data_IF_511609015199
#
_entry.id   IF_511609015199
#
_cell.length_a   1.000
_cell.length_b   1.000
_cell.length_c   1.000
_cell.angle_alpha   90.00
_cell.angle_beta   90.00
_cell.angle_gamma   90.00
#
_symmetry.space_group_name_H-M   'P 1'
#
loop_
_entity.id
_entity.type
_entity.pdbx_description
1 polymer ?
#
# COMPACT_ATOMS: atom_id res chain seq x y z
N UNK A 1 37.98 -1.86 40.84
CA UNK A 1 36.95 -2.06 41.50
C UNK A 1 36.01 -1.12 39.96
N UNK A 2 36.40 -1.57 38.85
CA UNK A 2 35.55 -0.98 37.45
C UNK A 2 35.17 -1.38 36.01
N UNK A 3 35.65 -2.73 36.19
CA UNK A 3 35.07 -3.76 35.16
C UNK A 3 33.84 -4.02 34.96
N UNK A 4 33.20 -4.47 36.27
CA UNK A 4 31.86 -4.60 36.39
C UNK A 4 30.65 -3.70 36.39
N UNK A 5 31.26 -2.08 36.16
CA UNK A 5 30.51 -1.37 35.69
C UNK A 5 29.86 -0.66 34.26
N UNK A 6 30.93 -1.39 33.91
CA UNK A 6 31.17 -1.10 32.14
C UNK A 6 30.39 -2.20 31.65
N UNK A 7 30.44 -2.88 31.85
CA UNK A 7 30.00 -4.54 31.08
C UNK A 7 28.38 -4.77 31.27
N UNK A 8 27.58 -3.99 33.05
CA UNK A 8 26.38 -3.73 33.11
C UNK A 8 25.29 -2.41 32.00
N UNK A 9 26.44 -1.64 31.74
CA UNK A 9 26.17 -0.91 30.81
C UNK A 9 25.91 -0.81 29.56
N UNK A 10 26.87 -1.92 28.89
CA UNK A 10 26.83 -2.42 27.40
C UNK A 10 25.31 -3.55 27.16
N UNK A 11 25.52 -4.25 28.46
CA UNK A 11 24.10 -5.39 28.60
C UNK A 11 22.77 -4.36 28.51
N UNK A 12 22.87 -3.21 29.29
CA UNK A 12 21.56 -2.57 29.29
C UNK A 12 21.29 -1.94 28.28
N UNK A 13 22.07 -1.29 27.72
CA UNK A 13 21.92 -0.20 26.30
C UNK A 13 21.86 -1.50 25.09
N UNK A 14 22.47 -2.87 24.92
CA UNK A 14 22.19 -3.78 24.19
C UNK A 14 20.27 -3.84 24.12
N UNK A 15 19.74 -3.95 25.00
CA UNK A 15 18.35 -4.83 25.91
C UNK A 15 17.32 -3.76 24.78
N UNK A 16 17.46 -2.66 24.10
CA UNK A 16 16.28 -1.80 24.07
C UNK A 16 16.26 -1.40 22.74
N UNK A 17 15.86 -2.37 21.83
CA UNK A 17 15.50 -2.14 19.97
C UNK A 17 14.53 -3.22 19.81
N UNK A 18 13.88 -3.68 20.50
CA UNK A 18 13.45 -5.12 19.83
C UNK A 18 11.87 -5.26 20.84
N UNK A 19 11.24 -3.90 21.19
CA UNK A 19 9.98 -4.21 21.41
C UNK A 19 9.01 -4.08 19.88
N UNK A 20 8.70 -5.26 19.63
CA UNK A 20 7.26 -5.49 18.81
C UNK A 20 6.56 -4.53 19.68
N UNK A 21 6.05 -3.23 19.22
CA UNK A 21 4.46 -2.72 19.68
C UNK A 21 3.28 -3.51 19.22
N UNK A 22 3.55 -4.10 20.63
CA UNK A 22 1.86 -4.77 20.37
C UNK A 22 1.01 -3.66 19.59
N UNK A 23 0.34 -4.06 18.81
CA UNK A 23 -0.79 -3.69 18.15
C UNK A 23 -2.09 -4.07 19.26
N UNK A 24 -2.27 -3.25 20.31
CA UNK A 24 -3.16 -2.85 21.28
C UNK A 24 -4.20 -3.02 21.12
N UNK A 25 -4.55 -2.56 19.96
CA UNK A 25 -6.08 -2.29 19.19
C UNK A 25 -6.08 -2.07 17.89
N UNK A 26 -6.51 -3.24 16.90
CA UNK A 26 -6.11 -3.15 15.59
C UNK A 26 -7.38 -1.73 15.27
N UNK A 27 -6.67 0.01 14.24
CA UNK A 27 -7.44 0.35 14.08
C UNK A 27 -8.84 0.50 13.53
N UNK A 28 -9.20 -0.87 12.81
CA UNK A 28 -10.00 -1.12 12.30
C UNK A 28 -11.36 -2.51 13.03
N UNK A 29 -12.21 -1.89 13.29
CA UNK A 29 -13.27 -2.90 13.62
C UNK A 29 -14.38 -2.79 12.10
N UNK A 30 -14.07 -3.37 11.30
CA UNK A 30 -14.95 -3.55 10.28
C UNK A 30 -16.18 -4.21 10.81
N UNK A 31 -17.06 -3.14 11.28
CA UNK A 31 -18.88 -3.58 11.15
C UNK A 31 -19.23 -3.17 10.07
N UNK A 32 -18.97 -4.02 8.58
CA UNK A 32 -19.95 -4.82 7.60
C UNK A 32 -20.09 -6.46 8.03
N UNK A 33 -21.53 -6.17 7.35
CA UNK A 33 -21.99 -7.72 7.68
C UNK A 33 -21.59 -8.66 6.58
N UNK A 34 -21.28 -9.76 6.53
CA UNK A 34 -20.41 -10.87 5.88
C UNK A 34 -21.11 -10.88 5.35
N UNK A 35 -22.70 -10.87 4.60
CA UNK A 35 -23.60 -11.29 3.71
C UNK A 35 -23.56 -10.31 2.78
N UNK A 36 -23.05 -9.15 2.86
CA UNK A 36 -22.65 -8.24 1.91
C UNK A 36 -21.79 -8.47 0.94
N UNK A 37 -20.77 -8.90 1.41
CA UNK A 37 -19.51 -9.86 0.55
C UNK A 37 -20.32 -10.54 -0.50
N UNK A 38 -20.87 -11.26 0.15
CA UNK A 38 -21.18 -12.64 -0.61
C UNK A 38 -21.98 -12.21 -2.13
N UNK A 39 -23.32 -11.41 -1.69
CA UNK A 39 -24.10 -10.86 -2.93
C UNK A 39 -23.16 -10.02 -3.59
N UNK A 40 -22.21 -9.30 -3.28
CA UNK A 40 -21.20 -8.79 -4.50
C UNK A 40 -20.41 -9.84 -4.93
N UNK A 41 -20.34 -10.93 -5.14
CA UNK A 41 -19.36 -11.70 -5.52
C UNK A 41 -19.89 -12.47 -6.46
N UNK A 42 -21.48 -12.67 -6.27
CA UNK A 42 -21.88 -13.20 -7.62
C UNK A 42 -22.83 -12.70 -8.78
N UNK A 43 -22.27 -11.00 -8.58
CA UNK A 43 -22.56 -10.33 -9.86
C UNK A 43 -21.48 -10.07 -10.79
N UNK A 44 -20.89 -11.19 -10.89
CA UNK A 44 -19.85 -10.70 -12.28
C UNK A 44 -21.30 -11.10 -13.60
N UNK A 45 -21.30 -10.27 -14.42
CA UNK A 45 -21.68 -10.24 -15.82
C UNK A 45 -20.40 -9.67 -16.57
N UNK A 46 -19.79 -10.35 -18.12
CA UNK A 46 -18.80 -10.17 -18.32
C UNK A 46 -18.82 -8.58 -19.55
N UNK A 47 -18.08 -7.54 -18.49
CA UNK A 47 -18.84 -6.80 -19.86
C UNK A 47 -17.35 -7.02 -20.79
N UNK A 48 -17.75 -7.27 -22.45
CA UNK A 48 -17.14 -7.88 -23.08
C UNK A 48 -16.94 -6.89 -23.80
N UNK A 49 -15.56 -5.45 -23.66
CA UNK A 49 -14.85 -4.92 -24.45
C UNK A 49 -13.18 -5.19 -24.56
N UNK A 50 -13.05 -5.62 -25.65
CA UNK A 50 -12.15 -5.51 -26.55
C UNK A 50 -10.69 -4.68 -26.11
N UNK A 51 -9.60 -5.85 -25.75
CA UNK A 51 -8.53 -5.68 -25.46
C UNK A 51 -7.67 -6.49 -25.76
N UNK A 52 -7.50 -6.64 -27.70
CA UNK A 52 -6.12 -6.76 -28.45
C UNK A 52 -5.17 -5.78 -27.98
N UNK A 53 -4.48 -6.02 -27.32
CA UNK A 53 -2.81 -5.50 -27.28
C UNK A 53 -2.14 -6.32 -26.09
N UNK A 54 -2.31 -7.45 -26.18
CA UNK A 54 -1.35 -8.40 -25.46
C UNK A 54 0.47 -7.96 -25.55
N UNK A 55 0.61 -6.98 -25.29
CA UNK A 55 1.91 -6.73 -24.64
C UNK A 55 1.73 -6.97 -23.21
N UNK A 56 2.46 -7.91 -23.02
CA UNK A 56 2.80 -8.50 -21.62
C UNK A 56 4.09 -7.54 -21.43
N UNK A 57 3.70 -6.15 -20.82
CA UNK A 57 4.71 -5.40 -20.48
C UNK A 57 5.36 -5.69 -19.27
N UNK A 58 6.41 -7.01 -19.52
CA UNK A 58 6.60 -7.31 -17.89
C UNK A 58 7.24 -5.91 -17.12
N UNK A 59 6.11 -5.98 -16.36
CA UNK A 59 6.64 -4.60 -15.51
C UNK A 59 7.58 -4.96 -14.24
N UNK A 60 8.91 -3.73 -14.68
CA UNK A 60 10.15 -3.89 -13.86
C UNK A 60 9.75 -2.89 -13.13
N UNK A 61 10.89 -2.47 -12.24
CA UNK A 61 10.73 -1.39 -11.20
C UNK A 61 10.96 0.09 -11.54
N UNK A 62 11.66 0.17 -13.03
CA UNK A 62 11.75 1.19 -14.41
C UNK A 62 10.15 1.81 -14.32
N UNK A 63 9.60 0.50 -14.79
CA UNK A 63 8.19 1.10 -15.49
C UNK A 63 6.93 0.93 -14.40
N UNK A 64 7.33 0.49 -13.05
CA UNK A 64 5.83 0.78 -12.82
C UNK A 64 5.05 2.10 -12.32
N UNK A 65 3.97 2.22 -12.69
CA UNK A 65 3.79 3.36 -12.92
C UNK A 65 3.50 4.08 -11.87
N UNK A 66 3.33 5.67 -11.26
CA UNK A 66 2.96 5.96 -10.27
C UNK A 66 1.22 6.86 -10.35
N UNK A 67 0.70 6.24 -9.66
CA UNK A 67 -0.74 6.50 -9.88
C UNK A 67 -1.14 8.32 -9.11
N UNK A 68 -0.33 8.86 -8.66
CA UNK A 68 -0.60 10.63 -8.61
C UNK A 68 -0.18 11.40 -9.87
N UNK A 69 0.71 10.72 -10.85
CA UNK A 69 1.37 11.51 -11.93
C UNK A 69 0.65 10.86 -13.35
N UNK A 70 0.37 9.43 -13.50
CA UNK A 70 -0.19 8.72 -14.37
C UNK A 70 -1.25 7.70 -14.01
N UNK A 71 -2.22 7.91 -13.50
CA UNK A 71 -3.18 7.10 -13.11
C UNK A 71 -4.10 6.18 -13.91
N UNK A 72 -3.79 6.60 -15.57
CA UNK A 72 -4.50 5.57 -16.46
C UNK A 72 -3.65 4.50 -16.21
N UNK A 73 -2.00 4.62 -16.78
CA UNK A 73 -1.39 3.39 -16.92
C UNK A 73 -1.60 2.81 -15.44
N UNK A 74 -2.50 3.18 -14.68
CA UNK A 74 -2.28 2.51 -13.77
C UNK A 74 -4.19 1.66 -13.34
N UNK A 75 -4.93 1.85 -14.44
CA UNK A 75 -5.90 1.08 -14.62
C UNK A 75 -7.23 2.40 -14.04
N UNK A 76 -6.15 3.45 -13.68
CA UNK A 76 -7.44 4.60 -13.26
C UNK A 76 -7.76 5.56 -14.39
N UNK A 77 -8.77 5.44 -15.51
CA UNK A 77 -8.51 6.38 -16.29
C UNK A 77 -9.69 7.56 -15.96
N UNK A 78 -9.38 8.32 -16.27
CA UNK A 78 -10.13 9.91 -15.94
C UNK A 78 -9.73 10.66 -14.34
N UNK A 79 -9.29 9.71 -13.63
CA UNK A 79 -8.83 10.66 -12.58
C UNK A 79 -7.60 11.43 -12.82
N UNK A 80 -7.43 12.99 -12.26
CA UNK A 80 -6.58 13.61 -11.70
C UNK A 80 -4.90 12.70 -11.19
N UNK A 81 -5.42 11.90 -9.83
CA UNK A 81 -4.43 10.97 -9.34
C UNK A 81 -5.43 10.36 -8.31
N UNK A 82 -4.63 9.31 -8.12
CA UNK A 82 -4.77 7.73 -7.79
C UNK A 82 -4.45 7.79 -6.14
N UNK A 83 -4.43 6.83 -5.40
CA UNK A 83 -4.03 5.94 -4.66
C UNK A 83 -4.12 5.10 -4.60
N UNK A 84 -4.26 3.72 -5.66
CA UNK A 84 -4.25 2.57 -6.44
C UNK A 84 -3.59 2.36 -7.73
N UNK A 85 -2.82 1.67 -7.56
CA UNK A 85 -1.79 1.12 -8.97
C UNK A 85 -2.26 -0.33 -9.20
N UNK A 86 -2.99 -0.13 -10.52
CA UNK A 86 -3.21 -1.74 -10.79
C UNK A 86 -2.61 -1.73 -12.16
N UNK A 87 -1.61 -1.76 -12.85
CA UNK A 87 -1.15 -1.92 -14.14
C UNK A 87 -1.57 -3.17 -14.92
N UNK A 88 -1.99 -4.24 -14.14
CA UNK A 88 -2.30 -5.51 -14.94
C UNK A 88 -3.99 -5.89 -14.70
N UNK A 89 -4.32 -4.74 -14.38
CA UNK A 89 -5.82 -5.02 -14.07
C UNK A 89 -7.06 -6.07 -13.76
N UNK A 90 -5.78 -6.50 -12.69
CA UNK A 90 -6.12 -7.51 -11.21
C UNK A 90 -7.89 -7.36 -10.85
N UNK A 91 -7.89 -5.87 -10.77
CA UNK A 91 -9.24 -5.45 -10.44
C UNK A 91 -10.15 -4.88 -10.89
N UNK A 92 -11.30 -5.13 -11.33
CA UNK A 92 -12.38 -4.58 -11.66
C UNK A 92 -12.40 -3.02 -11.33
N UNK A 93 -13.17 -2.36 -12.06
CA UNK A 93 -13.37 -0.76 -12.29
C UNK A 93 -13.86 -0.48 -10.79
N UNK A 94 -15.02 -1.18 -10.85
CA UNK A 94 -16.08 -0.65 -9.59
C UNK A 94 -15.08 -1.26 -8.57
N UNK A 95 -14.55 -2.37 -8.14
CA UNK A 95 -13.73 -2.49 -7.17
C UNK A 95 -12.64 -1.57 -6.34
N UNK A 96 -11.94 -1.20 -7.65
CA UNK A 96 -11.02 -0.03 -7.49
C UNK A 96 -11.50 1.44 -7.51
N UNK A 97 -12.65 1.37 -7.65
CA UNK A 97 -13.42 3.02 -7.18
C UNK A 97 -13.90 2.75 -5.63
N UNK A 98 -14.48 1.51 -5.03
CA UNK A 98 -14.79 1.62 -3.43
C UNK A 98 -13.36 1.85 -2.75
N UNK A 99 -12.21 0.59 -3.26
CA UNK A 99 -11.00 0.82 -2.51
C UNK A 99 -10.61 2.23 -2.47
N UNK A 100 -10.77 3.73 -3.89
CA UNK A 100 -10.48 4.53 -3.63
C UNK A 100 -11.14 4.98 -2.89
N UNK A 101 -12.26 5.13 -2.84
CA UNK A 101 -13.38 5.73 -1.78
C UNK A 101 -12.84 5.85 -0.45
N UNK A 102 -11.88 4.05 0.21
CA UNK A 102 -11.88 4.11 1.62
C UNK A 102 -10.85 4.47 1.55
N UNK A 103 -9.63 4.77 0.70
CA UNK A 103 -8.22 5.36 0.60
C UNK A 103 -8.83 7.18 0.97
N UNK A 104 -9.85 7.53 0.59
CA UNK A 104 -10.16 9.00 0.66
C UNK A 104 -11.04 9.58 1.73
N UNK A 105 -11.69 8.15 2.43
CA UNK A 105 -12.18 8.11 3.52
C UNK A 105 -10.51 8.47 4.75
N UNK A 106 -10.20 7.74 4.75
CA UNK A 106 -9.33 7.16 5.57
C UNK A 106 -8.08 8.85 5.32
N UNK A 107 -8.00 9.35 4.58
CA UNK A 107 -7.51 10.43 4.36
C UNK A 107 -7.78 11.48 4.85
N UNK A 108 -9.30 11.47 4.61
CA UNK A 108 -10.59 12.90 5.00
C UNK A 108 -10.39 12.90 6.76
N UNK A 109 -10.68 11.56 7.45
CA UNK A 109 -10.63 11.44 8.78
C UNK A 109 -9.94 10.90 9.60
N UNK A 110 -8.46 10.64 8.89
CA UNK A 110 -7.68 10.12 10.02
C UNK A 110 -6.55 11.02 10.17
N UNK A 111 -6.04 11.13 11.53
CA UNK A 111 -4.83 12.56 11.93
C UNK A 111 -4.30 11.70 12.88
N UNK A 112 -2.43 11.86 12.57
CA UNK A 112 -1.89 11.85 13.58
C UNK A 112 -1.09 13.20 13.80
N UNK A 113 -0.50 12.86 14.43
CA UNK A 113 0.76 14.44 15.08
C UNK A 113 2.18 13.84 13.92
N UNK A 114 2.86 14.95 13.42
CA UNK A 114 3.90 14.77 12.64
C UNK A 114 4.41 16.33 12.70
N UNK A 115 5.94 16.11 13.18
CA UNK A 115 6.65 16.99 13.55
C UNK A 115 5.91 18.56 14.32
N UNK A 116 5.15 19.43 13.99
CA UNK A 116 4.23 20.56 14.27
C UNK A 116 3.05 20.47 14.02
N UNK A 117 2.97 19.61 13.17
CA UNK A 117 1.01 19.92 13.14
C UNK A 117 0.50 18.40 12.78
N UNK A 118 -0.83 18.48 12.95
CA UNK A 118 -1.88 17.34 12.37
C UNK A 118 -1.65 16.80 11.13
N UNK A 119 -1.55 15.97 10.47
CA UNK A 119 -1.62 15.32 9.54
C UNK A 119 -2.24 13.79 8.80
N UNK A 120 -2.94 14.12 7.88
CA UNK A 120 -3.72 12.36 7.80
C UNK A 120 -2.73 11.57 7.72
N UNK A 121 -2.85 10.40 7.88
CA UNK A 121 -1.96 8.96 7.70
C UNK A 121 -2.45 8.89 5.50
N UNK A 122 -1.05 8.68 5.27
CA UNK A 122 -1.17 8.38 3.83
C UNK A 122 -1.19 7.00 3.04
N UNK A 123 -1.77 5.93 2.92
CA UNK A 123 -2.18 5.01 2.54
C UNK A 123 -2.41 4.99 0.52
N UNK A 124 -1.35 3.72 0.26
CA UNK A 124 -1.44 3.81 -1.42
C UNK A 124 -1.45 2.19 -0.97
N UNK A 125 -2.07 1.49 -2.32
CA UNK A 125 -2.41 0.02 -2.74
C UNK A 125 -1.53 0.15 -4.10
N UNK A 126 -0.81 -1.09 -4.37
CA UNK A 126 0.10 -1.48 -5.33
C UNK A 126 -0.64 -3.11 -5.62
N UNK A 127 -0.21 -3.11 -7.34
CA UNK A 127 -1.29 -4.60 -7.19
C UNK A 127 -0.19 -4.89 -8.44
N UNK A 128 0.82 -6.12 -8.17
CA UNK A 128 1.30 -6.74 -9.82
C UNK A 128 0.85 -8.25 -9.25
N UNK A 129 0.67 -8.56 -11.06
CA UNK A 129 0.53 -10.48 -11.44
C UNK A 129 1.52 -11.11 -10.85
N UNK A 130 2.71 -10.44 -11.02
CA UNK A 130 4.60 -10.85 -11.11
C UNK A 130 5.77 -10.56 -11.09
N UNK A 131 6.50 -10.43 -10.00
CA UNK A 131 7.56 -9.70 -9.72
C UNK A 131 8.66 -10.13 -10.90
N UNK A 132 9.79 -9.11 -10.76
CA UNK A 132 10.81 -9.14 -11.78
C UNK A 132 11.43 -10.28 -11.27
N UNK A 133 12.28 -11.33 -12.16
CA UNK A 133 13.29 -12.37 -11.46
C UNK A 133 14.00 -11.62 -10.99
N UNK A 134 14.30 -12.55 -9.70
CA UNK A 134 15.27 -11.96 -8.66
C UNK A 134 14.61 -11.26 -7.75
N UNK A 135 13.80 -10.34 -7.63
CA UNK A 135 13.33 -9.01 -6.24
C UNK A 135 12.41 -9.76 -5.64
N UNK A 136 12.76 -9.40 -4.18
CA UNK A 136 11.63 -9.91 -3.64
C UNK A 136 10.32 -8.86 -3.99
N UNK A 137 9.54 -9.19 -2.80
CA UNK A 137 8.02 -8.06 -2.61
C UNK A 137 8.80 -7.25 -1.63
N UNK A 138 9.11 -7.64 -0.52
CA UNK A 138 9.62 -6.55 0.31
C UNK A 138 10.53 -4.97 -0.41
N UNK A 139 11.43 -5.66 -1.10
CA UNK A 139 12.47 -4.82 -1.89
C UNK A 139 11.59 -3.95 -3.08
N UNK A 140 10.68 -4.71 -3.75
CA UNK A 140 10.30 -3.90 -4.63
C UNK A 140 9.10 -3.00 -4.08
N UNK A 141 8.27 -3.38 -3.35
CA UNK A 141 7.27 -2.79 -2.44
C UNK A 141 7.92 -1.67 -1.86
N UNK A 142 9.37 -1.55 -0.79
CA UNK A 142 10.20 -0.73 -0.32
C UNK A 142 10.19 0.72 -1.94
N UNK A 143 10.71 -0.37 -2.87
CA UNK A 143 11.39 0.93 -3.92
C UNK A 143 10.22 1.56 -4.21
N UNK A 144 9.16 1.06 -4.75
CA UNK A 144 7.58 1.88 -5.38
C UNK A 144 7.20 2.99 -4.09
N UNK A 145 7.57 2.99 -3.08
CA UNK A 145 6.79 3.50 -1.38
C UNK A 145 8.10 4.44 -1.67
N UNK A 146 9.54 4.80 -1.92
CA UNK A 146 9.79 5.80 -1.93
C UNK A 146 10.03 6.78 -3.32
N UNK A 147 9.78 5.76 -4.66
CA UNK A 147 9.21 6.53 -5.95
C UNK A 147 8.17 6.95 -5.88
N UNK A 148 7.50 6.45 -5.57
CA UNK A 148 5.73 7.44 -4.78
C UNK A 148 5.88 8.27 -3.69
N UNK A 149 6.74 8.62 -3.40
CA UNK A 149 6.74 9.34 -2.34
C UNK A 149 6.27 9.47 -0.99
N UNK A 150 5.63 8.17 -1.00
CA UNK A 150 4.00 8.03 -0.15
C UNK A 150 4.38 7.97 1.02
N UNK A 151 4.31 9.54 1.27
CA UNK A 151 4.31 10.08 3.41
C UNK A 151 3.90 11.25 2.97
N UNK A 152 3.11 12.15 4.08
CA UNK A 152 3.93 13.39 4.06
C UNK A 152 5.07 13.49 4.49
N UNK A 153 5.29 14.87 4.08
CA UNK A 153 7.25 15.63 3.76
C UNK A 153 7.60 15.39 4.97
N UNK A 154 8.50 15.17 5.48
CA UNK A 154 9.41 15.00 6.62
C UNK A 154 9.31 14.37 7.72
N UNK A 155 7.95 12.56 7.68
CA UNK A 155 7.40 12.35 8.57
C UNK A 155 7.45 10.61 8.20
N UNK A 156 7.99 9.97 7.00
CA UNK A 156 8.01 8.55 6.96
C UNK A 156 6.65 7.91 7.27
N UNK A 157 5.76 8.24 6.80
CA UNK A 157 4.42 8.10 7.57
C UNK A 157 3.23 7.19 7.12
N UNK A 158 3.67 7.10 5.77
CA UNK A 158 2.89 6.13 4.77
C UNK A 158 3.16 4.93 5.00
N UNK A 159 1.90 4.11 4.13
CA UNK A 159 1.78 2.86 4.24
C UNK A 159 1.28 2.36 2.79
N UNK A 160 1.83 2.02 2.43
CA UNK A 160 1.87 0.85 1.57
C UNK A 160 1.01 -1.09 1.74
N UNK A 161 -0.05 -0.83 0.62
CA UNK A 161 -0.72 -2.08 0.89
C UNK A 161 -0.11 -2.63 -0.47
N UNK A 162 0.78 -3.42 -0.44
CA UNK A 162 1.32 -4.65 -1.72
C UNK A 162 1.13 -5.51 -1.97
N UNK A 163 0.15 -6.30 -3.20
CA UNK A 163 0.00 -7.49 -3.36
C UNK A 163 0.56 -7.72 -4.75
N UNK A 164 1.25 -9.11 -4.15
CA UNK A 164 1.56 -9.91 -5.71
C UNK A 164 0.27 -10.85 -5.99
N UNK A 165 0.15 -11.48 -7.14
CA UNK A 165 -0.61 -12.49 -7.20
C UNK A 165 0.15 -13.44 -7.76
N UNK A 166 0.64 -14.06 -7.67
CA UNK A 166 1.16 -15.79 -8.25
C UNK A 166 0.59 -16.29 -9.19
N UNK A 167 0.31 -15.99 -10.35
CA UNK A 167 -0.58 -16.61 -10.68
C UNK A 167 0.51 -18.41 -11.99
#
# INVERSE_FOLDING_TARGET
MNCVFFLCLYIFLGSVVHLKVPIENAPFVFNKKENDIKYFLDKETPDDFLSNNSYSLDITLENFPNPFFHPSLCNRYGFKFSYICDPNKILSRNIADQIEEILNYQRRNSKHFCVDKEVPYVLGVALINKLPYGISADTFASQIFEYWKLSNKDCNDGVLLFFELNQ
#
